data_IF_674167734026
#
_entry.id   IF_674167734026
#
_cell.length_a   1.000
_cell.length_b   1.000
_cell.length_c   1.000
_cell.angle_alpha   90.00
_cell.angle_beta   90.00
_cell.angle_gamma   90.00
#
_symmetry.space_group_name_H-M   'P 1'
#
loop_
_entity.id
_entity.type
_entity.pdbx_description
1 polymer ?
#
# COMPACT_ATOMS: atom_id res chain seq x y z
N UNK A 1 23.59 -29.59 20.33
CA UNK A 1 23.22 -28.44 19.16
C UNK A 1 22.47 -28.80 18.99
N UNK A 2 20.89 -28.51 18.62
CA UNK A 2 19.79 -28.95 18.23
C UNK A 2 19.44 -28.75 17.14
N UNK A 3 19.36 -30.17 16.23
CA UNK A 3 19.24 -30.25 14.84
C UNK A 3 18.17 -29.20 13.93
N UNK A 4 17.25 -28.81 15.05
CA UNK A 4 16.04 -27.83 14.59
C UNK A 4 15.83 -26.71 14.85
N UNK A 5 17.08 -25.70 15.17
CA UNK A 5 17.30 -24.89 15.16
C UNK A 5 17.09 -23.50 13.74
N UNK A 6 16.39 -22.83 13.45
CA UNK A 6 16.25 -21.98 12.35
C UNK A 6 17.53 -21.04 12.66
N UNK A 7 18.05 -20.42 11.73
CA UNK A 7 18.85 -18.45 12.06
C UNK A 7 17.19 -17.87 12.43
N UNK A 8 16.44 -17.96 11.66
CA UNK A 8 15.56 -16.77 11.70
C UNK A 8 14.19 -17.59 11.00
N UNK A 9 13.12 -17.23 11.75
CA UNK A 9 11.81 -17.95 10.93
C UNK A 9 11.01 -16.58 10.96
N UNK A 10 10.23 -16.47 9.80
CA UNK A 10 10.09 -15.16 9.12
C UNK A 10 8.27 -16.03 9.25
N UNK A 11 7.23 -14.91 9.59
CA UNK A 11 5.95 -14.93 9.82
C UNK A 11 5.03 -14.19 8.49
N UNK A 12 5.07 -14.62 7.98
CA UNK A 12 3.87 -14.29 6.50
C UNK A 12 5.12 -13.75 5.52
N UNK A 13 4.39 -14.62 4.17
CA UNK A 13 4.59 -14.62 2.57
C UNK A 13 4.41 -13.55 1.81
N UNK A 14 4.18 -12.64 2.50
CA UNK A 14 4.19 -11.37 1.63
C UNK A 14 5.43 -10.53 0.75
N UNK A 15 5.34 -9.40 0.18
CA UNK A 15 6.75 -8.52 -0.57
C UNK A 15 7.37 -8.51 0.94
N UNK A 16 7.32 -8.84 1.77
CA UNK A 16 8.11 -8.06 3.15
C UNK A 16 9.11 -8.99 3.57
N UNK A 17 8.02 -10.22 4.05
CA UNK A 17 8.65 -11.29 4.45
C UNK A 17 9.14 -12.62 3.42
N UNK A 18 9.00 -11.96 2.33
CA UNK A 18 9.59 -12.79 0.96
C UNK A 18 10.83 -12.41 0.79
N UNK A 19 10.80 -10.70 0.75
CA UNK A 19 12.15 -9.90 0.61
C UNK A 19 13.10 -10.32 1.71
N UNK A 20 12.65 -10.36 3.08
CA UNK A 20 13.71 -10.49 4.02
C UNK A 20 14.39 -11.99 4.32
N UNK A 21 13.30 -12.86 3.69
CA UNK A 21 13.81 -14.41 3.78
C UNK A 21 14.79 -14.53 2.40
N UNK A 22 14.87 -13.88 1.24
CA UNK A 22 15.70 -13.71 0.16
C UNK A 22 17.04 -13.12 0.52
N UNK A 23 16.82 -12.38 1.15
CA UNK A 23 18.48 -11.72 1.59
C UNK A 23 19.14 -12.26 2.17
N UNK A 24 18.35 -13.00 3.35
CA UNK A 24 19.02 -13.86 4.45
C UNK A 24 19.60 -15.02 4.08
N UNK A 25 18.87 -15.50 3.49
CA UNK A 25 19.01 -17.15 2.69
C UNK A 25 20.31 -17.03 1.83
N UNK A 26 20.35 -15.74 0.88
CA UNK A 26 21.52 -15.31 -0.18
C UNK A 26 22.87 -15.28 1.19
N UNK A 27 23.09 -14.70 2.28
CA UNK A 27 23.91 -14.79 2.87
C UNK A 27 24.20 -16.36 3.34
N UNK A 28 23.39 -17.15 3.59
CA UNK A 28 23.77 -18.39 3.87
C UNK A 28 23.09 -18.75 4.99
N UNK A 29 21.70 -17.90 6.08
CA UNK A 29 21.14 -18.16 7.02
C UNK A 29 20.25 -19.22 6.40
N UNK A 30 20.15 -19.87 7.72
CA UNK A 30 19.04 -21.07 7.76
C UNK A 30 17.42 -20.28 8.03
N UNK A 31 16.90 -20.08 6.82
CA UNK A 31 15.16 -19.21 6.97
C UNK A 31 13.87 -20.40 6.99
N UNK A 32 13.48 -20.13 7.62
CA UNK A 32 11.70 -20.43 7.17
C UNK A 32 10.73 -19.61 7.07
N UNK A 33 10.35 -19.52 6.21
CA UNK A 33 9.13 -18.91 5.88
C UNK A 33 7.63 -19.13 6.53
N UNK A 34 6.93 -19.09 6.99
CA UNK A 34 5.43 -19.63 7.46
C UNK A 34 4.34 -19.20 6.80
N UNK A 35 3.09 -19.67 5.91
CA UNK A 35 2.45 -18.33 5.82
C UNK A 35 0.82 -19.14 5.74
N UNK A 36 0.10 -18.41 6.68
CA UNK A 36 -1.25 -19.22 6.69
C UNK A 36 -2.12 -19.16 5.26
N UNK A 37 -1.61 -18.44 4.60
CA UNK A 37 -2.71 -18.56 3.20
C UNK A 37 -1.98 -20.12 2.03
N UNK A 38 -3.06 -20.41 1.35
CA UNK A 38 -2.43 -21.13 1.03
C UNK A 38 -1.12 -21.17 -0.20
N UNK A 39 -0.95 -19.99 -0.34
CA UNK A 39 0.27 -19.70 -1.40
C UNK A 39 0.27 -17.94 -1.13
N UNK A 40 1.79 -17.78 -1.11
CA UNK A 40 2.09 -16.50 -1.07
C UNK A 40 1.16 -15.13 -1.57
N UNK A 41 1.06 -14.55 -0.66
CA UNK A 41 0.09 -13.73 -1.09
C UNK A 41 -1.11 -13.39 -1.60
N UNK A 42 -1.85 -14.88 -1.41
CA UNK A 42 -3.14 -15.11 -1.40
C UNK A 42 -3.79 -14.34 -0.36
N UNK A 43 -3.54 -13.82 0.76
CA UNK A 43 -4.66 -13.19 1.61
C UNK A 43 -4.57 -11.46 1.34
N UNK A 44 -3.46 -11.20 0.49
CA UNK A 44 -3.69 -9.64 0.51
C UNK A 44 -4.33 -9.31 -0.77
N UNK A 45 -4.50 -7.83 -0.91
CA UNK A 45 -5.73 -7.49 -1.86
C UNK A 45 -4.81 -7.19 -3.23
N UNK A 46 -4.90 -8.09 -4.44
CA UNK A 46 -4.77 -8.29 -5.52
C UNK A 46 -4.71 -6.87 -6.32
N UNK A 47 -3.42 -7.01 -7.20
CA UNK A 47 -3.61 -5.43 -8.10
C UNK A 47 -3.14 -4.20 -7.13
N UNK A 48 -1.89 -3.18 -7.81
CA UNK A 48 -1.48 -2.09 -6.90
C UNK A 48 -0.20 -1.84 -7.85
N UNK A 49 0.42 -1.38 -7.22
CA UNK A 49 1.41 -0.53 -8.11
C UNK A 49 3.18 -0.64 -6.99
N UNK A 50 4.31 -1.11 -7.90
CA UNK A 50 4.95 -0.98 -7.18
C UNK A 50 6.01 -0.28 -7.53
N UNK A 51 6.50 0.71 -6.47
CA UNK A 51 7.81 1.52 -7.25
C UNK A 51 8.83 1.14 -6.94
N UNK A 52 9.79 0.57 -7.98
CA UNK A 52 11.23 -0.06 -8.20
C UNK A 52 12.12 -0.40 -7.45
N UNK A 53 12.67 1.27 -6.87
CA UNK A 53 13.89 1.31 -6.31
C UNK A 53 14.35 0.67 -5.56
N UNK A 54 13.53 0.02 -4.70
CA UNK A 54 13.94 -0.64 -3.55
C UNK A 54 14.30 -2.37 -3.70
N UNK A 55 13.58 -2.53 -4.55
CA UNK A 55 13.39 -4.30 -5.37
C UNK A 55 14.41 -4.02 -6.42
N UNK A 56 14.34 -3.17 -7.22
CA UNK A 56 15.85 -3.33 -8.09
C UNK A 56 17.01 -2.87 -7.48
N UNK A 57 17.45 -2.38 -5.87
CA UNK A 57 18.60 -2.97 -5.67
C UNK A 57 18.58 -4.03 -4.97
N UNK A 58 17.90 -5.12 -4.86
CA UNK A 58 17.98 -6.06 -4.21
C UNK A 58 17.91 -7.24 -5.42
N UNK A 59 17.43 -6.90 -6.77
CA UNK A 59 17.17 -8.12 -7.86
C UNK A 59 17.88 -7.23 -8.66
N UNK A 60 18.71 -6.89 -9.07
CA UNK A 60 18.77 -5.91 -10.31
C UNK A 60 18.13 -6.52 -11.74
N UNK A 61 17.24 -5.23 -12.05
CA UNK A 61 16.80 -6.00 -13.68
C UNK A 61 15.32 -6.88 -13.78
N UNK A 62 15.08 -7.29 -12.33
CA UNK A 62 13.84 -7.76 -11.60
C UNK A 62 12.61 -7.38 -12.56
N UNK A 63 12.29 -6.57 -13.45
CA UNK A 63 11.22 -6.50 -14.32
C UNK A 63 11.23 -7.21 -15.47
N UNK A 64 12.48 -7.90 -15.63
CA UNK A 64 12.56 -8.87 -17.29
C UNK A 64 11.97 -10.21 -16.21
N UNK A 65 12.52 -10.42 -15.25
CA UNK A 65 11.15 -12.13 -14.73
C UNK A 65 10.07 -12.10 -14.25
N UNK A 66 10.53 -11.19 -13.18
CA UNK A 66 9.04 -10.96 -12.51
C UNK A 66 7.81 -10.71 -13.13
N UNK A 67 6.80 -11.30 -12.92
CA UNK A 67 5.52 -11.07 -13.07
C UNK A 67 4.80 -9.56 -13.00
N UNK A 68 5.67 -8.69 -13.79
CA UNK A 68 4.74 -7.26 -13.51
C UNK A 68 4.27 -6.93 -14.90
N UNK A 69 2.65 -6.11 -14.40
CA UNK A 69 1.70 -6.14 -15.15
C UNK A 69 2.26 -5.07 -16.67
N UNK A 70 2.34 -3.88 -16.05
CA UNK A 70 2.76 -2.81 -17.21
C UNK A 70 3.39 -1.71 -16.36
N UNK A 71 4.28 -1.14 -17.24
CA UNK A 71 5.41 0.08 -16.53
C UNK A 71 4.42 1.56 -16.52
N UNK A 72 4.07 2.16 -15.84
CA UNK A 72 3.23 3.33 -15.62
C UNK A 72 4.33 4.19 -16.50
N UNK A 73 3.16 5.16 -17.42
CA UNK A 73 4.00 6.37 -17.66
C UNK A 73 2.54 6.94 -17.78
N UNK A 74 1.43 7.14 -16.88
CA UNK A 74 0.13 7.66 -17.49
C UNK A 74 -0.08 7.96 -15.76
N UNK A 75 0.02 9.08 -15.22
CA UNK A 75 -0.64 9.21 -14.14
C UNK A 75 -2.35 10.03 -14.21
N UNK A 76 -3.56 9.62 -13.50
CA UNK A 76 -4.12 10.64 -13.64
C UNK A 76 -4.75 10.67 -11.99
N UNK A 77 -4.97 11.64 -11.68
CA UNK A 77 -5.90 12.15 -10.52
C UNK A 77 -7.42 12.83 -10.82
N UNK A 78 -8.52 12.64 -10.01
CA UNK A 78 -9.55 12.62 -10.57
C UNK A 78 -10.40 13.21 -9.26
N UNK A 79 -11.33 14.48 -9.51
CA UNK A 79 -12.11 14.46 -8.52
C UNK A 79 -13.32 14.41 -8.75
N UNK A 80 -14.21 13.82 -8.15
CA UNK A 80 -15.86 12.92 -8.96
C UNK A 80 -16.53 13.38 -7.99
N UNK A 81 -18.18 14.20 -8.48
CA UNK A 81 -19.29 14.38 -7.69
C UNK A 81 -19.59 13.44 -8.07
N UNK A 82 -21.12 12.62 -7.92
CA UNK A 82 -22.45 11.68 -8.31
C UNK A 82 -21.88 11.51 -9.87
N UNK A 83 -22.17 12.82 -10.70
CA UNK A 83 -22.38 12.92 -12.35
C UNK A 83 -21.02 13.60 -12.81
N UNK A 84 -19.97 14.02 -12.32
CA UNK A 84 -18.98 14.18 -13.39
C UNK A 84 -17.55 14.34 -12.50
N UNK A 85 -16.40 14.50 -13.54
CA UNK A 85 -15.27 13.92 -13.47
C UNK A 85 -14.22 15.45 -13.29
N UNK A 86 -13.52 15.70 -12.59
CA UNK A 86 -12.18 17.02 -13.37
C UNK A 86 -10.75 15.88 -12.78
N UNK A 87 -9.86 16.01 -13.93
CA UNK A 87 -9.32 14.94 -13.87
C UNK A 87 -7.89 15.92 -14.43
N UNK A 88 -6.69 15.54 -13.51
CA UNK A 88 -5.42 16.21 -14.17
C UNK A 88 -4.79 14.43 -15.20
N UNK A 89 -4.32 14.78 -16.20
CA UNK A 89 -3.95 13.95 -16.58
C UNK A 89 -2.36 14.32 -17.17
N UNK A 90 -1.42 13.52 -16.75
CA UNK A 90 0.01 13.63 -17.05
C UNK A 90 0.59 12.63 -17.33
N UNK A 91 1.03 12.30 -18.74
CA UNK A 91 1.56 11.03 -19.12
C UNK A 91 2.97 11.77 -20.15
N UNK A 92 3.96 11.10 -19.66
CA UNK A 92 5.41 10.95 -20.29
C UNK A 92 5.67 9.69 -20.68
N UNK A 93 7.48 9.82 -21.78
CA UNK A 93 7.79 9.21 -22.11
C UNK A 93 8.98 8.32 -20.58
N UNK A 94 9.32 7.33 -20.13
CA UNK A 94 9.83 7.09 -19.00
C UNK A 94 11.33 7.18 -19.33
N UNK A 95 11.98 7.60 -19.05
CA UNK A 95 13.39 7.44 -18.85
C UNK A 95 13.86 6.14 -18.52
N UNK A 96 14.75 5.54 -19.44
CA UNK A 96 15.23 4.35 -19.19
C UNK A 96 16.44 4.27 -17.75
N UNK A 97 15.70 4.76 -16.77
CA UNK A 97 16.56 4.44 -15.68
C UNK A 97 15.77 3.74 -14.72
N UNK A 98 16.27 2.08 -14.27
CA UNK A 98 15.14 1.30 -13.73
C UNK A 98 14.53 1.47 -12.30
N UNK A 99 15.69 2.19 -11.56
CA UNK A 99 15.12 2.71 -10.17
C UNK A 99 13.77 3.74 -10.04
N UNK A 100 13.97 4.27 -10.99
CA UNK A 100 12.54 5.50 -10.91
C UNK A 100 11.69 4.74 -12.07
N UNK A 101 11.60 3.83 -12.20
CA UNK A 101 10.12 2.68 -12.83
C UNK A 101 9.07 2.51 -11.82
N UNK A 102 7.95 2.45 -11.94
CA UNK A 102 6.93 1.80 -11.28
C UNK A 102 6.00 0.73 -12.24
N UNK A 103 5.93 -0.16 -11.20
CA UNK A 103 4.82 -1.21 -12.09
C UNK A 103 3.41 -1.56 -11.67
N UNK A 104 2.78 -1.97 -12.28
CA UNK A 104 1.23 -2.09 -11.91
C UNK A 104 1.59 -3.78 -11.59
N UNK A 105 1.22 -4.55 -10.68
CA UNK A 105 1.38 -5.88 -10.34
C UNK A 105 0.01 -6.25 -9.60
N UNK A 106 -0.48 -7.63 -9.58
CA UNK A 106 -1.13 -8.28 -9.21
C UNK A 106 -0.25 -9.31 -7.59
N UNK A 107 -0.73 -8.96 -6.74
CA UNK A 107 -0.19 -9.54 -5.45
C UNK A 107 -0.03 -11.22 -5.53
N UNK A 108 -1.33 -11.26 -6.34
CA UNK A 108 -1.49 -13.30 -5.57
C UNK A 108 -0.28 -13.84 -7.44
N UNK A 109 0.07 -12.88 -8.03
CA UNK A 109 1.32 -13.59 -9.14
C UNK A 109 3.09 -12.74 -8.47
N UNK A 110 2.74 -11.32 -7.85
CA UNK A 110 4.19 -10.95 -7.51
C UNK A 110 4.83 -11.83 -6.44
N UNK A 111 4.06 -12.04 -5.33
CA UNK A 111 4.22 -12.37 -4.26
C UNK A 111 4.32 -14.09 -4.38
N UNK A 112 4.23 -15.10 -4.68
CA UNK A 112 5.03 -16.63 -4.93
C UNK A 112 5.89 -16.26 -5.30
N UNK A 113 6.59 -14.77 -6.93
CA UNK A 113 7.45 -15.23 -7.48
C UNK A 113 8.68 -14.57 -6.51
N UNK A 114 8.21 -13.83 -5.93
CA UNK A 114 9.04 -13.04 -4.76
C UNK A 114 9.65 -14.44 -3.53
N UNK A 115 8.75 -15.34 -3.24
CA UNK A 115 9.07 -16.49 -2.31
C UNK A 115 9.52 -17.08 -3.07
N UNK A 116 9.22 -17.72 -4.84
CA UNK A 116 10.29 -18.15 -4.78
C UNK A 116 11.93 -18.25 -5.12
N UNK A 117 11.83 -16.77 -5.05
CA UNK A 117 13.52 -16.30 -5.25
C UNK A 117 14.29 -16.55 -4.28
N UNK A 118 13.65 -16.53 -3.03
CA UNK A 118 14.17 -16.87 -1.66
C UNK A 118 14.17 -18.33 -1.21
N UNK A 119 13.31 -19.18 -1.98
CA UNK A 119 13.64 -20.52 -2.16
C UNK A 119 14.57 -21.01 -2.83
N UNK A 120 14.55 -19.89 -4.11
CA UNK A 120 15.79 -20.64 -4.78
C UNK A 120 17.39 -20.05 -3.97
N UNK A 121 17.34 -19.58 -3.28
CA UNK A 121 18.54 -18.83 -2.58
C UNK A 121 18.89 -19.82 -1.24
N UNK A 122 17.51 -20.76 -0.94
CA UNK A 122 17.55 -21.23 0.23
C UNK A 122 16.85 -21.53 1.27
N UNK A 123 16.13 -20.39 1.01
CA UNK A 123 14.82 -20.49 2.18
C UNK A 123 14.05 -22.08 2.09
N UNK A 124 13.36 -22.28 3.39
CA UNK A 124 12.41 -23.09 3.38
C UNK A 124 10.74 -22.44 3.52
N UNK A 125 9.94 -22.91 3.08
CA UNK A 125 8.66 -22.14 2.86
C UNK A 125 7.50 -23.06 3.27
N UNK A 126 6.66 -22.73 4.31
CA UNK A 126 5.76 -23.77 4.34
C UNK A 126 4.19 -22.81 4.55
N UNK A 127 3.34 -23.38 3.17
CA UNK A 127 2.30 -22.15 3.21
C UNK A 127 1.03 -23.31 4.54
N UNK A 128 0.21 -22.60 4.27
CA UNK A 128 -1.23 -23.50 4.61
C UNK A 128 -1.15 -23.71 6.27
N UNK A 129 -0.56 -22.96 7.24
CA UNK A 129 0.04 -23.14 8.10
C UNK A 129 -0.19 -21.90 8.81
N UNK A 130 -1.22 -21.27 9.88
CA UNK A 130 -0.89 -19.91 10.78
C UNK A 130 -0.28 -20.57 11.99
N UNK A 131 1.04 -19.31 11.99
CA UNK A 131 1.62 -19.19 13.60
C UNK A 131 0.37 -18.80 14.43
N UNK A 132 0.26 -19.08 15.70
CA UNK A 132 -1.16 -19.22 17.03
C UNK A 132 -0.10 -18.14 18.12
N UNK A 133 1.04 -18.74 18.02
CA UNK A 133 1.53 -17.57 19.25
C UNK A 133 3.12 -17.81 18.79
N UNK A 134 3.43 -16.72 19.77
CA UNK A 134 5.51 -16.81 19.73
C UNK A 134 5.57 -17.20 21.25
N UNK A 135 6.91 -17.71 21.16
CA UNK A 135 7.35 -18.79 22.19
C UNK A 135 8.56 -18.08 22.90
N UNK A 136 8.72 -17.93 23.91
CA UNK A 136 9.52 -16.79 24.47
C UNK A 136 10.02 -17.76 25.96
N UNK A 137 11.12 -17.05 26.32
CA UNK A 137 11.92 -16.96 27.39
C UNK A 137 12.18 -16.05 28.29
N UNK A 138 11.40 -15.81 29.02
CA UNK A 138 11.71 -14.46 30.00
C UNK A 138 10.99 -13.33 28.87
N UNK A 139 11.70 -12.33 28.44
CA UNK A 139 11.10 -11.71 27.63
C UNK A 139 11.77 -11.98 26.05
N UNK A 140 12.88 -12.61 26.32
CA UNK A 140 13.18 -13.04 24.77
C UNK A 140 12.37 -14.00 24.02
N UNK A 141 11.56 -13.76 22.35
CA UNK A 141 11.29 -14.57 21.53
C UNK A 141 12.44 -15.69 21.07
N UNK A 142 12.01 -17.28 21.04
CA UNK A 142 12.87 -18.00 21.31
C UNK A 142 12.54 -18.62 20.06
N UNK A 143 10.76 -18.52 19.24
CA UNK A 143 10.23 -19.31 18.24
C UNK A 143 8.65 -18.51 18.20
N UNK A 144 8.26 -20.06 17.40
CA UNK A 144 7.17 -19.84 17.47
C UNK A 144 6.31 -20.88 17.41
N UNK A 145 4.39 -20.53 17.62
CA UNK A 145 3.73 -22.60 17.98
C UNK A 145 2.50 -22.47 16.59
N UNK A 146 2.84 -23.06 15.79
CA UNK A 146 1.54 -23.23 15.07
C UNK A 146 1.03 -24.93 15.24
N UNK A 147 -0.43 -24.79 16.13
CA UNK A 147 -0.85 -25.79 17.07
C UNK A 147 -0.16 -26.92 17.75
N UNK A 148 -0.08 -27.74 17.80
CA UNK A 148 1.09 -28.44 18.20
C UNK A 148 2.60 -28.27 18.51
N UNK A 149 2.89 -27.59 17.20
CA UNK A 149 4.83 -27.79 17.18
C UNK A 149 5.24 -26.85 17.50
N UNK A 150 6.51 -26.45 18.04
CA UNK A 150 7.03 -25.45 18.14
C UNK A 150 8.60 -25.38 17.67
N UNK A 151 8.73 -24.17 16.97
CA UNK A 151 9.61 -24.01 15.94
C UNK A 151 10.77 -23.20 16.83
N UNK A 152 12.16 -23.70 16.57
CA UNK A 152 13.06 -22.51 17.38
C UNK A 152 13.39 -21.89 16.50
N UNK A 153 13.79 -20.81 16.60
CA UNK A 153 14.42 -19.21 15.84
C UNK A 153 15.84 -18.93 16.96
N UNK A 154 16.87 -18.13 16.57
CA UNK A 154 17.42 -17.21 16.95
C UNK A 154 16.82 -16.25 16.98
N UNK A 155 16.15 -15.76 15.66
CA UNK A 155 15.49 -14.53 15.65
C UNK A 155 13.91 -14.70 15.21
N UNK A 156 12.70 -13.95 15.20
CA UNK A 156 11.33 -14.24 14.50
C UNK A 156 11.37 -13.08 14.06
N UNK A 157 10.59 -13.19 12.70
CA UNK A 157 11.20 -11.62 11.62
C UNK A 157 8.89 -11.54 11.73
N UNK A 158 8.40 -10.76 12.30
CA UNK A 158 6.82 -10.81 12.12
C UNK A 158 6.58 -9.66 10.96
N UNK A 159 6.33 -10.54 9.68
CA UNK A 159 5.76 -9.79 8.29
C UNK A 159 4.22 -10.54 8.16
N UNK A 160 3.62 -10.12 9.02
CA UNK A 160 2.16 -10.83 9.13
C UNK A 160 0.64 -9.58 8.92
N UNK A 161 1.46 -8.79 8.50
CA UNK A 161 0.72 -7.78 7.43
C UNK A 161 0.39 -6.56 8.93
N UNK A 162 -1.33 -6.05 8.16
CA UNK A 162 -1.69 -4.74 8.71
C UNK A 162 -1.93 -5.16 10.48
N UNK A 163 -2.86 -6.03 10.18
CA UNK A 163 -3.52 -6.46 11.78
C UNK A 163 -2.14 -6.72 12.65
N UNK A 164 -1.44 -7.38 12.53
CA UNK A 164 -0.36 -7.07 13.61
C UNK A 164 -0.42 -7.97 14.64
N UNK A 165 -0.76 -9.24 14.54
CA UNK A 165 -1.78 -9.69 15.66
C UNK A 165 -0.49 -10.49 17.03
N UNK A 166 0.64 -10.48 16.18
CA UNK A 166 1.57 -11.30 16.80
C UNK A 166 2.65 -10.07 17.97
N UNK A 167 2.46 -8.94 16.96
CA UNK A 167 2.62 -7.77 17.99
C UNK A 167 2.19 -7.37 18.60
N UNK A 168 1.31 -7.03 18.25
CA UNK A 168 0.17 -6.82 19.49
C UNK A 168 0.09 -7.78 20.91
N UNK A 169 0.31 -9.11 20.80
CA UNK A 169 0.40 -10.10 21.83
C UNK A 169 1.52 -9.36 22.36
N UNK A 170 3.02 -9.33 21.95
CA UNK A 170 4.05 -8.60 23.06
C UNK A 170 3.54 -7.57 23.29
N UNK A 171 2.64 -7.07 23.28
CA UNK A 171 2.66 -5.56 23.71
C UNK A 171 3.35 -4.07 22.66
N UNK A 172 4.03 -4.73 21.70
CA UNK A 172 4.71 -3.86 20.63
C UNK A 172 4.33 -3.12 19.68
N UNK A 173 3.15 -3.46 19.28
CA UNK A 173 1.95 -2.50 18.71
C UNK A 173 1.05 -2.33 19.57
N UNK A 174 0.41 -1.14 19.38
CA UNK A 174 -0.44 -0.52 20.66
C UNK A 174 -2.00 -0.97 19.78
N UNK A 175 -3.00 -0.69 20.70
CA UNK A 175 -4.11 -0.80 20.16
C UNK A 175 -4.58 -0.11 19.22
N UNK A 176 -5.94 -0.30 18.67
CA UNK A 176 -5.91 -0.51 17.21
C UNK A 176 -6.72 0.81 17.34
N UNK A 177 -6.18 2.17 15.99
CA UNK A 177 -7.00 3.52 16.87
C UNK A 177 -8.03 3.40 15.49
N UNK A 178 -8.73 3.30 15.08
CA UNK A 178 -9.64 3.35 13.71
C UNK A 178 -9.40 4.53 12.73
N UNK A 179 -8.96 5.83 13.01
CA UNK A 179 -8.57 6.50 12.18
C UNK A 179 -7.29 6.48 11.83
N UNK A 180 -6.38 5.13 12.21
CA UNK A 180 -4.99 4.86 11.65
C UNK A 180 -5.11 3.65 10.44
N UNK A 181 -6.94 3.43 10.04
CA UNK A 181 -7.16 1.92 9.33
C UNK A 181 -8.05 3.06 8.30
N UNK A 182 -7.97 2.28 7.14
CA UNK A 182 -8.81 2.26 6.03
C UNK A 182 -9.26 0.86 5.71
N UNK A 183 -10.43 0.45 5.17
CA UNK A 183 -10.64 -0.73 4.48
C UNK A 183 -10.87 -0.55 2.84
N UNK A 184 -10.52 -1.41 2.24
CA UNK A 184 -10.53 -0.95 0.71
C UNK A 184 -11.12 -2.56 0.19
N UNK A 185 -11.96 -2.18 -1.13
CA UNK A 185 -12.65 -3.58 -1.46
C UNK A 185 -12.07 -3.00 -2.97
N UNK A 186 -12.00 -4.25 -3.93
CA UNK A 186 -11.34 -3.73 -4.97
C UNK A 186 -11.59 -5.24 -5.96
N UNK A 187 -11.97 -4.69 -7.34
CA UNK A 187 -12.43 -6.20 -7.99
C UNK A 187 -11.06 -5.99 -9.42
N UNK A 188 -11.30 -7.14 -9.55
CA UNK A 188 -9.96 -7.15 -11.31
C UNK A 188 -10.82 -7.24 -12.01
N UNK A 189 -11.44 -7.04 -13.00
CA UNK A 189 -12.12 -7.07 -13.99
C UNK A 189 -11.32 -7.35 -15.56
N UNK A 190 -11.29 -8.17 -16.39
CA UNK A 190 -10.68 -8.78 -17.48
C UNK A 190 -11.05 -8.23 -18.52
N UNK A 191 -10.21 -7.24 -19.34
CA UNK A 191 -10.57 -6.52 -20.86
C UNK A 191 -9.24 -6.86 -21.53
N UNK A 192 -9.33 -7.09 -23.17
CA UNK A 192 -7.99 -7.09 -24.07
C UNK A 192 -7.35 -6.25 -23.89
N UNK A 193 -6.38 -6.56 -24.08
CA UNK A 193 -5.26 -5.37 -24.06
C UNK A 193 -5.24 -4.33 -24.91
N UNK A 194 -5.84 -4.78 -26.14
CA UNK A 194 -6.41 -3.56 -27.08
C UNK A 194 -7.56 -2.72 -26.41
N UNK A 195 -8.61 -3.47 -25.72
CA UNK A 195 -9.52 -2.31 -25.11
C UNK A 195 -8.69 -1.70 -24.09
N UNK A 196 -7.59 -2.05 -22.88
CA UNK A 196 -7.11 -1.44 -21.81
C UNK A 196 -6.33 -0.57 -22.89
N UNK A 197 -5.29 -0.43 -23.86
CA UNK A 197 -5.19 0.70 -24.36
C UNK A 197 -5.84 1.93 -25.63
N UNK A 198 -6.66 1.06 -25.98
CA UNK A 198 -7.57 2.60 -26.68
C UNK A 198 -8.13 2.99 -25.36
N UNK A 199 -8.85 2.71 -24.15
CA UNK A 199 -9.74 3.11 -23.39
C UNK A 199 -8.57 4.38 -22.44
N UNK A 200 -7.57 3.99 -21.98
CA UNK A 200 -7.01 4.86 -20.78
C UNK A 200 -5.68 5.35 -22.06
N UNK A 201 -6.11 5.03 -23.45
CA UNK A 201 -4.93 6.27 -24.67
C UNK A 201 -3.33 5.66 -23.97
N UNK A 202 -3.06 4.28 -24.20
CA UNK A 202 -1.79 4.19 -23.90
C UNK A 202 -1.77 3.37 -24.86
N UNK A 203 -0.03 2.81 -25.33
CA UNK A 203 0.13 2.02 -26.47
C UNK A 203 1.19 0.82 -25.68
N UNK A 204 1.42 -0.28 -26.62
CA UNK A 204 2.25 -1.46 -26.09
C UNK A 204 1.90 -1.79 -24.78
N UNK A 205 3.11 -2.05 -24.07
CA UNK A 205 3.00 -2.24 -22.45
C UNK A 205 3.00 -1.09 -21.51
N UNK A 206 2.36 0.00 -22.08
CA UNK A 206 2.34 1.11 -20.94
C UNK A 206 1.59 0.75 -20.17
N UNK A 207 1.40 1.65 -19.16
CA UNK A 207 0.38 1.30 -17.72
C UNK A 207 0.13 2.89 -17.78
N UNK A 208 -1.41 2.97 -17.36
CA UNK A 208 -1.66 3.80 -16.19
C UNK A 208 -2.70 3.59 -14.83
N UNK A 209 -1.77 4.31 -14.32
CA UNK A 209 -2.07 5.06 -12.39
C UNK A 209 -3.13 5.65 -12.34
N UNK A 210 -4.76 5.44 -11.74
CA UNK A 210 -5.20 6.37 -11.77
C UNK A 210 -5.98 6.77 -10.04
N UNK A 211 -6.49 7.75 -9.97
CA UNK A 211 -6.67 8.09 -8.13
C UNK A 211 -7.62 9.26 -8.56
N UNK A 212 -8.86 8.76 -7.25
CA UNK A 212 -9.89 9.43 -7.42
C UNK A 212 -10.27 9.97 -5.82
N UNK A 213 -10.74 11.40 -6.05
CA UNK A 213 -10.86 12.00 -4.28
C UNK A 213 -12.84 12.68 -4.85
N UNK A 214 -13.56 12.05 -3.83
CA UNK A 214 -15.01 12.66 -3.62
C UNK A 214 -15.78 11.41 -3.60
N UNK A 215 -16.89 11.00 -4.64
CA UNK A 215 -17.77 10.16 -4.52
C UNK A 215 -17.41 8.92 -4.21
N UNK A 216 -16.25 8.41 -5.06
CA UNK A 216 -16.05 7.03 -4.91
C UNK A 216 -16.01 6.43 -3.28
N UNK A 217 -15.33 7.46 -1.91
CA UNK A 217 -15.75 7.07 -0.98
C UNK A 217 -16.91 7.67 -0.15
N UNK A 218 -18.16 8.17 -1.07
CA UNK A 218 -19.13 8.59 -0.63
C UNK A 218 -18.83 9.94 0.02
N UNK A 219 -18.05 10.61 -0.25
CA UNK A 219 -17.43 11.73 0.47
C UNK A 219 -16.77 11.77 1.88
N UNK A 220 -16.10 10.71 1.95
CA UNK A 220 -15.54 10.38 3.35
C UNK A 220 -14.12 10.14 3.17
N UNK A 221 -13.09 10.00 4.14
CA UNK A 221 -11.44 9.98 4.03
C UNK A 221 -11.94 8.59 2.75
N UNK A 222 -10.52 8.92 1.85
CA UNK A 222 -10.01 7.85 0.99
C UNK A 222 -10.68 8.37 -0.59
N UNK A 223 -10.71 6.91 -0.91
CA UNK A 223 -10.70 7.38 -2.42
C UNK A 223 -10.54 6.41 -3.56
N UNK A 224 -11.17 6.44 -4.39
CA UNK A 224 -10.72 5.16 -5.60
C UNK A 224 -9.33 5.12 -6.01
N UNK A 225 -9.23 3.98 -6.95
CA UNK A 225 -8.20 3.62 -7.18
C UNK A 225 -8.27 2.86 -8.64
N UNK A 226 -7.48 3.07 -10.26
CA UNK A 226 -7.85 2.36 -10.59
C UNK A 226 -6.55 1.85 -11.33
N UNK A 227 -6.01 0.30 -11.85
CA UNK A 227 -4.86 0.31 -12.66
C UNK A 227 -4.70 -0.14 -13.86
N UNK A 228 -3.76 -0.29 -14.56
CA UNK A 228 -4.27 -1.07 -15.95
C UNK A 228 -3.22 -1.94 -15.80
N UNK A 229 -3.81 -3.42 -16.59
CA UNK A 229 -3.02 -4.37 -16.29
C UNK A 229 -2.87 -4.87 -17.64
N UNK A 230 -2.03 -6.62 -17.85
CA UNK A 230 -1.88 -6.74 -19.22
C UNK A 230 -3.35 -6.85 -19.72
N UNK A 231 -3.87 -7.93 -19.54
CA UNK A 231 -5.37 -8.11 -19.82
C UNK A 231 -6.61 -8.10 -18.59
N UNK A 232 -6.61 -6.83 -17.49
CA UNK A 232 -7.30 -6.90 -16.60
C UNK A 232 -7.23 -5.31 -16.28
N UNK A 233 -8.19 -4.69 -15.52
CA UNK A 233 -7.68 -3.53 -14.69
C UNK A 233 -8.20 -3.73 -13.15
N UNK A 234 -7.39 -3.24 -12.21
CA UNK A 234 -7.68 -3.39 -10.79
C UNK A 234 -8.46 -2.23 -11.00
N UNK A 235 -9.78 -2.07 -10.21
CA UNK A 235 -10.57 -0.90 -10.01
C UNK A 235 -11.07 -1.29 -8.22
N UNK A 236 -10.69 -0.13 -7.44
CA UNK A 236 -11.50 -0.20 -6.17
C UNK A 236 -11.46 0.76 -5.76
N UNK A 237 -11.41 1.20 -3.70
CA UNK A 237 -11.81 1.83 -3.26
C UNK A 237 -11.23 1.84 -1.98
N UNK A 238 -10.77 2.89 -0.93
CA UNK A 238 -10.78 2.54 -0.02
C UNK A 238 -11.46 4.10 1.21
N UNK A 239 -11.44 3.29 2.03
CA UNK A 239 -12.72 4.60 3.14
C UNK A 239 -11.93 4.04 4.51
N UNK A 240 -12.05 5.25 5.20
CA UNK A 240 -11.47 5.26 6.26
C UNK A 240 -11.87 4.31 7.39
N UNK A 241 -11.44 3.79 8.33
CA UNK A 241 -12.34 2.87 8.99
C UNK A 241 -13.12 4.02 10.11
N UNK A 242 -12.65 4.60 10.72
CA UNK A 242 -13.29 5.94 11.65
C UNK A 242 -14.31 6.48 11.05
N UNK A 243 -14.41 6.49 9.60
CA UNK A 243 -15.35 6.88 9.38
C UNK A 243 -16.95 6.53 8.89
N UNK A 244 -16.43 5.13 8.70
CA UNK A 244 -17.63 4.30 7.89
C UNK A 244 -18.84 4.11 8.56
N UNK A 245 -18.73 4.14 10.45
CA UNK A 245 -19.87 4.66 11.25
C UNK A 245 -20.69 5.59 10.69
N UNK A 246 -20.50 6.41 9.53
CA UNK A 246 -20.86 7.63 9.12
C UNK A 246 -21.62 7.79 7.68
N UNK A 247 -21.28 6.50 7.60
CA UNK A 247 -21.92 6.53 5.75
C UNK A 247 -23.05 6.35 5.48
N UNK A 248 -23.27 6.72 4.77
CA UNK A 248 -24.80 6.68 3.91
C UNK A 248 -25.07 4.88 3.40
N UNK A 249 -23.90 4.49 2.88
CA UNK A 249 -24.07 3.35 2.37
C UNK A 249 -22.49 2.18 2.98
N UNK A 250 -22.69 1.09 2.33
CA UNK A 250 -21.49 0.09 3.11
C UNK A 250 -20.59 0.45 1.83
N UNK A 251 -19.12 0.09 2.18
CA UNK A 251 -18.26 -0.02 1.07
C UNK A 251 -18.39 -0.69 -0.18
N UNK A 252 -19.10 -1.85 -0.30
CA UNK A 252 -19.44 -2.55 -1.00
C UNK A 252 -20.09 -1.75 -2.07
N UNK A 253 -21.50 -1.37 -1.59
CA UNK A 253 -22.51 -0.38 -2.18
C UNK A 253 -21.51 0.87 -2.74
N UNK A 254 -20.65 1.26 -2.65
CA UNK A 254 -19.72 2.55 -2.89
C UNK A 254 -18.96 1.95 -4.13
N UNK A 255 -19.08 0.71 -3.69
CA UNK A 255 -17.58 -0.03 -4.87
C UNK A 255 -18.91 -0.01 -6.18
N UNK A 256 -19.98 -0.10 -6.10
CA UNK A 256 -20.93 -0.95 -6.69
C UNK A 256 -21.41 0.63 -7.70
N UNK A 257 -21.59 1.63 -6.84
CA UNK A 257 -22.10 3.11 -7.51
C UNK A 257 -20.29 3.67 -8.19
N UNK A 258 -19.40 3.53 -7.96
CA UNK A 258 -18.12 3.73 -8.04
C UNK A 258 -18.45 3.42 -9.80
N UNK A 259 -18.73 1.91 -10.06
CA UNK A 259 -18.14 1.23 -11.39
C UNK A 259 -19.31 1.58 -12.29
N UNK A 260 -20.27 2.05 -11.25
CA UNK A 260 -21.42 2.72 -12.64
C UNK A 260 -21.43 4.24 -12.73
N UNK A 261 -20.25 5.01 -11.82
CA UNK A 261 -20.01 6.33 -12.55
C UNK A 261 -19.74 6.69 -13.94
N UNK A 262 -20.24 8.05 -14.43
CA UNK A 262 -20.40 8.26 -16.11
C UNK A 262 -19.20 8.45 -16.54
N UNK A 263 -18.13 8.57 -15.42
CA UNK A 263 -16.52 8.48 -15.88
C UNK A 263 -15.76 7.33 -16.23
N UNK A 264 -16.11 6.46 -15.50
CA UNK A 264 -15.61 4.91 -14.61
C UNK A 264 -16.68 3.81 -16.00
N UNK A 265 -17.90 4.14 -16.25
CA UNK A 265 -18.76 2.78 -16.72
C UNK A 265 -18.27 2.34 -17.90
N UNK A 266 -17.97 3.61 -18.83
CA UNK A 266 -17.15 2.88 -20.35
C UNK A 266 -15.84 2.37 -20.09
N UNK A 267 -14.87 2.49 -19.52
CA UNK A 267 -13.73 2.19 -19.01
C UNK A 267 -13.79 0.73 -18.74
N UNK A 268 -14.73 -0.08 -17.98
CA UNK A 268 -14.98 -1.52 -17.86
C UNK A 268 -15.99 -2.15 -18.70
N UNK A 269 -16.75 -1.36 -19.44
CA UNK A 269 -17.73 -2.22 -20.33
C UNK A 269 -17.55 -3.25 -20.99
N UNK A 270 -18.32 -4.58 -21.20
CA UNK A 270 -17.87 -5.35 -21.75
C UNK A 270 -16.73 -6.38 -20.88
N UNK A 271 -16.21 -6.26 -19.46
CA UNK A 271 -15.30 -6.80 -18.80
C UNK A 271 -16.38 -8.21 -17.98
N UNK A 272 -15.05 -8.71 -17.83
CA UNK A 272 -15.62 -10.21 -16.98
C UNK A 272 -14.67 -9.48 -15.64
N UNK A 273 -15.54 -10.14 -14.30
CA UNK A 273 -15.30 -10.26 -12.97
C UNK A 273 -14.25 -11.23 -13.03
N UNK A 274 -12.84 -11.09 -12.42
CA UNK A 274 -12.15 -11.91 -12.17
C UNK A 274 -11.40 -12.57 -11.01
N UNK A 275 -11.62 -11.30 -9.73
CA UNK A 275 -11.47 -11.45 -8.78
C UNK A 275 -12.26 -10.08 -7.82
N UNK A 276 -12.40 -10.64 -6.74
CA UNK A 276 -13.38 -9.34 -5.65
C UNK A 276 -11.94 -9.69 -4.59
N UNK A 277 -11.69 -8.57 -3.65
CA UNK A 277 -10.82 -8.57 -2.56
C UNK A 277 -11.03 -7.52 -1.40
N UNK A 278 -11.21 -8.04 -0.02
CA UNK A 278 -11.21 -6.51 0.58
C UNK A 278 -9.76 -6.76 1.58
N UNK A 279 -9.69 -5.61 2.27
CA UNK A 279 -8.40 -5.49 2.95
C UNK A 279 -8.22 -4.51 3.90
N UNK A 280 -7.79 -4.74 4.86
CA UNK A 280 -7.41 -3.35 5.94
C UNK A 280 -5.85 -2.69 5.31
N UNK A 281 -5.79 -1.65 5.27
CA UNK A 281 -4.77 -0.90 5.00
C UNK A 281 -4.28 -0.16 5.99
N UNK A 282 -2.92 0.02 6.32
CA UNK A 282 -2.52 1.22 7.16
C UNK A 282 -2.40 2.77 7.07
N UNK A 283 -2.89 3.62 7.44
CA UNK A 283 -3.27 5.21 7.28
C UNK A 283 -2.47 5.90 7.91
N UNK A 284 -2.15 5.56 9.13
CA UNK A 284 -1.96 6.55 10.03
C UNK A 284 -0.70 6.96 10.05
N UNK A 285 0.61 6.74 9.36
CA UNK A 285 1.42 7.17 8.93
C UNK A 285 2.64 7.27 10.18
N UNK A 286 3.27 8.16 10.56
CA UNK A 286 4.63 7.69 11.37
C UNK A 286 3.99 7.43 13.14
N UNK A 287 2.72 8.17 13.12
CA UNK A 287 2.17 7.84 14.40
C UNK A 287 2.01 6.60 14.89
N UNK A 288 1.89 5.89 13.76
CA UNK A 288 0.79 4.14 14.24
C UNK A 288 2.57 3.18 13.96
N UNK A 289 3.98 3.79 13.30
CA UNK A 289 4.81 2.98 13.97
C UNK A 289 5.16 2.49 15.00
N UNK A 290 4.91 1.34 15.25
CA UNK A 290 5.39 0.53 16.55
C UNK A 290 6.62 0.71 17.45
N UNK A 291 6.77 0.02 18.36
CA UNK A 291 8.53 -0.38 18.87
C UNK A 291 8.82 -1.58 17.81
N UNK A 292 9.39 -1.27 16.65
CA UNK A 292 10.12 -2.46 16.11
C UNK A 292 10.71 -3.42 15.80
N UNK A 293 11.44 -3.64 17.10
CA UNK A 293 12.61 -4.49 17.83
C UNK A 293 12.05 -4.25 19.39
N UNK A 294 12.37 -6.20 19.55
CA UNK A 294 13.11 -6.44 21.06
C UNK A 294 13.49 -7.83 21.13
N UNK A 295 13.81 -8.60 22.27
CA UNK A 295 14.81 -9.33 22.05
C UNK A 295 14.64 -10.72 21.29
N UNK A 296 15.32 -10.85 20.70
CA UNK A 296 14.99 -12.07 19.24
C UNK A 296 13.59 -11.43 18.56
N UNK A 297 12.95 -10.54 18.42
CA UNK A 297 12.09 -10.26 17.16
C UNK A 297 12.35 -8.78 16.76
N UNK A 298 11.85 -9.21 15.22
CA UNK A 298 11.42 -7.82 15.07
C UNK A 298 10.06 -7.77 13.66
N UNK A 299 9.85 -6.40 13.39
CA UNK A 299 8.65 -6.18 12.95
C UNK A 299 8.61 -5.07 11.56
N UNK A 300 8.27 -5.75 10.38
CA UNK A 300 8.59 -5.60 8.66
C UNK A 300 7.15 -5.06 8.27
N UNK A 301 7.33 -4.29 7.01
CA UNK A 301 6.16 -4.16 6.46
C UNK A 301 4.77 -3.35 6.64
N UNK A 302 3.45 -3.60 6.49
CA UNK A 302 2.46 -3.49 7.23
C UNK A 302 2.22 -3.88 8.39
N UNK A 303 2.71 -4.81 9.24
CA UNK A 303 2.58 -5.01 10.30
C UNK A 303 3.40 -3.85 11.30
N UNK A 304 4.36 -2.99 11.08
CA UNK A 304 5.11 -1.89 11.30
C UNK A 304 4.33 -0.71 10.60
N UNK A 305 3.52 -0.63 10.31
CA UNK A 305 2.81 0.77 9.83
C UNK A 305 3.22 1.02 8.88
N UNK A 306 4.09 0.68 7.73
CA UNK A 306 4.79 1.38 6.85
C UNK A 306 4.14 1.55 5.37
N UNK A 307 3.24 2.45 5.52
CA UNK A 307 2.51 2.98 4.36
C UNK A 307 2.77 4.38 4.13
N UNK A 308 2.31 5.01 3.50
CA UNK A 308 2.34 6.65 2.71
C UNK A 308 1.30 7.04 1.82
N UNK A 309 0.43 7.55 2.36
CA UNK A 309 -0.55 8.12 1.24
C UNK A 309 -0.26 9.64 1.55
N UNK A 310 0.31 10.25 0.19
CA UNK A 310 -0.01 11.46 0.25
C UNK A 310 -0.47 12.47 -0.72
N UNK A 311 -1.71 11.35 -1.07
CA UNK A 311 -2.92 11.28 -1.95
C UNK A 311 -2.87 11.44 -3.67
N UNK A 312 -1.54 11.64 -3.74
CA UNK A 312 -0.85 11.64 -5.13
C UNK A 312 0.32 10.43 -5.16
N UNK A 313 0.45 9.98 -4.50
CA UNK A 313 1.35 8.49 -4.53
C UNK A 313 0.71 8.09 -3.15
N UNK A 314 0.60 6.57 -3.45
CA UNK A 314 0.45 5.90 -2.49
C UNK A 314 1.17 4.25 -2.72
N UNK A 315 2.27 4.43 -1.40
CA UNK A 315 3.40 3.64 -1.02
C UNK A 315 3.57 3.07 -0.44
N UNK A 316 3.41 1.45 -0.32
CA UNK A 316 3.17 0.47 0.84
C UNK A 316 4.69 -0.65 0.71
N UNK A 317 4.21 -1.25 -0.68
CA UNK A 317 5.29 -2.53 -1.36
C UNK A 317 6.92 -1.96 -1.05
N UNK A 318 7.25 -0.73 -1.67
CA UNK A 318 8.46 -0.37 -1.50
C UNK A 318 8.83 -0.05 -0.10
N UNK A 319 8.12 0.45 0.48
CA UNK A 319 8.48 0.33 2.22
C UNK A 319 8.83 -0.82 2.70
N UNK A 320 7.64 -1.76 2.57
CA UNK A 320 7.96 -3.29 3.06
C UNK A 320 9.07 -3.68 3.00
N UNK A 321 9.54 -3.78 1.46
CA UNK A 321 10.53 -3.90 0.91
C UNK A 321 11.82 -3.78 1.19
N UNK A 322 12.06 -2.06 1.55
CA UNK A 322 13.34 -1.36 2.13
C UNK A 322 13.40 -1.94 3.80
N UNK A 323 12.02 -1.87 4.35
CA UNK A 323 11.84 -2.37 5.77
C UNK A 323 12.59 -3.81 6.06
N UNK A 324 12.44 -4.83 4.78
CA UNK A 324 12.78 -6.25 5.32
C UNK A 324 14.11 -6.56 4.78
N UNK A 325 14.63 -5.67 3.92
CA UNK A 325 16.15 -5.25 3.63
C UNK A 325 16.83 -5.27 5.21
N UNK A 326 16.27 -3.92 5.56
CA UNK A 326 17.00 -3.96 6.91
C UNK A 326 16.65 -4.48 7.81
N UNK A 327 16.11 -5.22 8.01
CA UNK A 327 15.68 -6.20 8.92
C UNK A 327 16.97 -7.42 8.75
N UNK A 328 16.50 -7.74 7.24
CA UNK A 328 17.46 -8.84 6.86
C UNK A 328 19.08 -8.38 7.05
N UNK A 329 19.33 -7.43 7.04
CA UNK A 329 20.96 -7.24 6.64
C UNK A 329 21.12 -6.99 8.91
N UNK A 330 19.97 -6.83 9.51
CA UNK A 330 20.56 -6.56 11.20
C UNK A 330 20.74 -8.50 11.26
N UNK A 331 19.69 -9.06 10.59
CA UNK A 331 19.96 -10.56 11.09
C UNK A 331 21.21 -11.30 10.81
N UNK A 332 21.59 -10.62 9.84
CA UNK A 332 23.04 -11.29 9.05
C UNK A 332 24.32 -10.89 10.31
N UNK A 333 24.37 -9.38 10.46
CA UNK A 333 25.19 -9.04 11.35
C UNK A 333 25.26 -9.48 12.94
N UNK A 334 23.95 -9.19 13.06
CA UNK A 334 23.32 -10.30 14.57
C UNK A 334 23.92 -11.94 14.90
N UNK A 335 24.12 -12.38 13.65
CA UNK A 335 24.43 -13.64 13.95
C UNK A 335 26.23 -13.91 14.04
N UNK A 336 26.65 -13.05 12.89
CA UNK A 336 27.91 -12.97 13.10
C UNK A 336 28.64 -12.52 14.87
N UNK A 337 27.75 -11.82 15.24
CA UNK A 337 28.06 -11.30 16.79
C UNK A 337 27.27 -12.59 18.00
N UNK A 338 26.56 -13.33 17.31
CA UNK A 338 25.78 -14.20 18.11
C UNK A 338 25.29 -13.47 19.12
N UNK A 339 24.45 -12.14 18.93
CA UNK A 339 23.93 -11.69 19.76
C UNK A 339 22.24 -10.86 19.06
N UNK A 340 21.25 -11.32 19.71
CA UNK A 340 19.93 -11.01 19.15
C UNK A 340 19.02 -10.49 20.35
N UNK A 341 20.01 -9.81 21.00
CA UNK A 341 19.18 -9.04 22.13
C UNK A 341 18.71 -7.33 21.13
N UNK A 342 17.93 -7.15 21.63
CA UNK A 342 17.05 -5.75 21.15
C UNK A 342 18.30 -4.80 21.02
N UNK A 343 19.58 -4.83 21.68
CA UNK A 343 20.50 -3.66 21.74
C UNK A 343 21.32 -3.72 20.43
N UNK A 344 21.54 -5.23 19.95
CA UNK A 344 21.96 -6.08 18.43
C UNK A 344 20.84 -5.49 17.51
N UNK A 345 19.76 -6.13 18.02
CA UNK A 345 18.47 -5.63 16.23
C UNK A 345 18.12 -4.11 16.53
N UNK A 346 18.71 -3.18 17.08
CA UNK A 346 18.46 -1.75 17.04
C UNK A 346 19.18 -0.95 15.70
N UNK A 347 20.08 -2.10 15.12
CA UNK A 347 20.65 -1.40 13.66
C UNK A 347 19.30 -1.59 12.86
N UNK A 348 18.55 -2.39 12.97
CA UNK A 348 17.53 -2.19 11.86
C UNK A 348 16.83 -0.63 12.20
N UNK A 349 16.45 -0.21 13.23
CA UNK A 349 15.76 0.93 14.12
C UNK A 349 16.72 2.33 13.00
N UNK A 350 18.02 2.20 13.02
CA UNK A 350 19.06 3.02 13.00
C UNK A 350 18.88 3.16 11.16
N UNK A 351 19.14 1.92 10.78
CA UNK A 351 19.51 1.72 8.91
C UNK A 351 18.00 2.28 8.49
N UNK A 352 16.52 2.55 9.02
CA UNK A 352 15.23 2.92 8.85
C UNK A 352 15.49 4.26 8.65
N UNK A 353 16.03 4.93 9.95
CA UNK A 353 16.17 6.06 10.03
C UNK A 353 16.71 6.94 8.92
N UNK A 354 17.85 6.14 8.59
CA UNK A 354 18.70 6.91 7.75
C UNK A 354 18.29 6.67 5.89
N UNK A 355 17.35 5.62 5.65
CA UNK A 355 16.87 5.41 4.74
C UNK A 355 15.91 6.23 4.40
N UNK A 356 14.88 5.79 3.22
CA UNK A 356 13.99 6.74 3.26
C UNK A 356 12.76 6.24 3.29
N UNK A 357 12.76 4.93 4.23
CA UNK A 357 11.08 4.87 4.79
C UNK A 357 10.80 6.02 6.04
N UNK A 358 12.26 5.91 6.73
CA UNK A 358 12.13 6.94 7.84
C UNK A 358 11.64 8.51 7.36
N UNK A 359 12.70 9.04 6.45
CA UNK A 359 12.74 9.84 6.33
C UNK A 359 11.30 10.54 6.10
N UNK A 360 10.92 9.91 4.37
CA UNK A 360 9.65 10.05 4.33
C UNK A 360 8.27 10.15 5.40
N UNK A 361 8.58 9.02 5.82
CA UNK A 361 7.48 9.12 6.95
C UNK A 361 7.52 10.23 7.83
N UNK A 362 9.04 10.89 8.22
CA UNK A 362 8.93 12.28 9.06
C UNK A 362 8.72 13.36 8.19
N UNK A 363 9.15 13.26 6.90
CA UNK A 363 8.92 14.60 6.76
C UNK A 363 7.49 14.93 6.28
N UNK A 364 6.31 13.67 5.80
CA UNK A 364 4.76 14.18 5.87
C UNK A 364 4.09 13.06 6.99
N UNK A 365 4.51 13.22 7.90
CA UNK A 365 4.09 13.04 9.49
C UNK A 365 3.04 13.99 9.29
N UNK A 366 2.73 14.97 8.84
CA UNK A 366 1.44 15.65 8.96
C UNK A 366 0.24 15.83 8.35
N UNK A 367 0.44 14.45 7.02
CA UNK A 367 -0.71 14.43 6.20
C UNK A 367 -1.68 13.33 6.85
N UNK A 368 -1.60 12.13 7.66
CA UNK A 368 -2.52 11.58 8.35
C UNK A 368 -3.55 12.50 8.75
N UNK A 369 -3.57 13.52 9.98
CA UNK A 369 -3.79 14.63 9.79
C UNK A 369 -4.92 15.73 9.26
N UNK A 370 -4.19 15.83 8.05
CA UNK A 370 -4.92 16.44 6.66
C UNK A 370 -6.00 15.93 6.64
N UNK A 371 -5.40 14.64 5.64
CA UNK A 371 -6.40 13.97 5.60
C UNK A 371 -8.15 13.06 6.14
N UNK A 372 -7.97 13.92 7.38
CA UNK A 372 -9.16 13.64 8.43
C UNK A 372 -9.84 14.50 7.99
N UNK A 373 -9.00 15.72 7.02
CA UNK A 373 -10.31 16.90 7.04
C UNK A 373 -11.30 16.43 6.01
N UNK A 374 -13.01 16.53 6.14
CA UNK A 374 -13.78 16.31 5.86
C UNK A 374 -13.71 17.09 4.38
N UNK A 375 -13.46 18.28 4.41
CA UNK A 375 -13.74 19.57 3.08
C UNK A 375 -13.38 18.69 1.49
N UNK A 376 -11.48 17.75 2.20
CA UNK A 376 -10.87 17.15 1.59
C UNK A 376 -11.79 16.46 0.55
N UNK A 377 -12.49 15.46 0.62
CA UNK A 377 -13.31 14.36 0.02
C UNK A 377 -14.53 14.87 -0.36
N UNK A 378 -15.11 16.13 0.16
CA UNK A 378 -16.79 16.18 -0.31
C UNK A 378 -16.63 17.57 -0.53
N UNK A 379 -15.98 18.47 -0.06
CA UNK A 379 -16.36 20.01 -0.47
C UNK A 379 -15.83 20.64 -1.64
N UNK A 380 -14.40 19.79 -2.06
CA UNK A 380 -13.83 20.23 -2.47
C UNK A 380 -13.81 19.57 -3.92
N UNK A 381 -14.05 18.83 -3.86
CA UNK A 381 -14.48 17.64 -5.52
C UNK A 381 -15.75 18.24 -6.17
N UNK A 382 -16.85 18.73 -5.21
CA UNK A 382 -17.97 19.71 -5.54
C UNK A 382 -17.25 20.95 -5.96
N UNK A 383 -16.69 21.51 -5.68
CA UNK A 383 -16.49 23.27 -5.78
C UNK A 383 -15.79 23.02 -7.30
N UNK A 384 -14.86 22.69 -7.43
CA UNK A 384 -14.21 22.10 -8.53
C UNK A 384 -15.19 21.81 -9.84
N UNK A 385 -16.05 20.79 -9.61
CA UNK A 385 -17.32 20.49 -10.34
C UNK A 385 -17.77 21.40 -10.74
N UNK A 386 -18.39 22.45 -9.74
CA UNK A 386 -19.51 23.27 -10.43
C UNK A 386 -18.74 24.73 -10.44
N UNK A 387 -17.26 24.73 -10.44
CA UNK A 387 -16.98 25.79 -10.92
C UNK A 387 -16.65 25.19 -12.60
N UNK A 388 -16.45 24.14 -12.99
CA UNK A 388 -16.17 23.42 -14.60
C UNK A 388 -17.36 23.56 -15.22
N UNK A 389 -19.03 23.17 -14.06
CA UNK A 389 -19.78 23.41 -14.76
C UNK A 389 -20.06 24.53 -15.50
N UNK A 390 -19.92 25.53 -14.46
CA UNK A 390 -20.58 27.01 -14.69
C UNK A 390 -19.47 27.59 -15.80
N UNK A 391 -18.34 27.38 -15.98
CA UNK A 391 -17.47 27.72 -16.88
C UNK A 391 -17.71 27.18 -18.63
N UNK A 392 -17.95 26.10 -18.32
CA UNK A 392 -19.07 25.74 -20.08
C UNK A 392 -20.29 25.43 -20.01
N UNK A 393 -21.09 25.72 -19.16
CA UNK A 393 -22.64 26.25 -19.62
C UNK A 393 -22.90 27.46 -20.35
N UNK A 394 -23.48 26.93 -21.51
CA UNK A 394 -23.37 28.67 -22.32
C UNK A 394 -24.94 28.62 -22.67
N UNK A 395 -26.04 29.26 -21.43
CA UNK A 395 -27.25 29.57 -22.01
C UNK A 395 -27.99 31.13 -22.45
N UNK A 396 -26.89 31.32 -23.12
CA UNK A 396 -27.52 32.95 -24.02
C UNK A 396 -27.52 33.88 -22.86
N UNK A 397 -27.20 33.40 -21.67
CA UNK A 397 -26.76 34.96 -20.46
C UNK A 397 -25.47 35.51 -20.63
N UNK A 398 -24.99 36.77 -20.22
CA UNK A 398 -23.59 36.88 -20.29
C UNK A 398 -23.17 36.22 -19.45
N UNK A 399 -21.88 35.56 -20.09
CA UNK A 399 -20.90 35.04 -19.12
C UNK A 399 -20.62 36.00 -17.63
N UNK A 400 -19.77 35.22 -16.60
CA UNK A 400 -19.12 35.66 -15.68
C UNK A 400 -17.61 35.88 -15.66
N UNK A 401 -16.74 36.69 -15.05
CA UNK A 401 -15.27 36.34 -15.18
C UNK A 401 -15.17 35.36 -14.58
N UNK A 402 -14.22 34.62 -14.74
CA UNK A 402 -13.53 33.47 -14.40
C UNK A 402 -13.43 33.83 -12.72
N UNK A 403 -12.84 34.83 -12.53
CA UNK A 403 -12.54 35.33 -10.94
C UNK A 403 -13.48 35.39 -10.38
N UNK A 404 -14.90 36.08 -10.82
CA UNK A 404 -16.07 35.75 -9.83
C UNK A 404 -16.45 34.66 -9.61
N UNK A 405 -16.60 33.96 -11.00
CA UNK A 405 -17.07 31.87 -10.60
C UNK A 405 -16.45 31.71 -9.61
N UNK A 406 -15.00 31.58 -9.23
CA UNK A 406 -14.15 31.05 -8.86
C UNK A 406 -14.71 31.49 -7.19
N UNK A 407 -14.26 33.13 -7.11
CA UNK A 407 -14.57 33.54 -5.99
C UNK A 407 -16.43 33.10 -5.29
N UNK A 408 -17.14 33.28 -5.74
CA UNK A 408 -18.53 32.25 -5.93
C UNK A 408 -18.66 31.03 -5.09
N UNK A 409 -17.99 30.60 -6.11
CA UNK A 409 -17.77 29.40 -5.03
C UNK A 409 -16.78 29.53 -3.95
N UNK A 410 -15.99 29.84 -3.77
CA UNK A 410 -14.84 29.73 -2.57
C UNK A 410 -15.73 30.20 -1.41
N UNK A 411 -16.81 31.31 -1.76
CA UNK A 411 -17.39 32.04 -0.82
C UNK A 411 -18.17 30.72 0.03
N UNK A 412 -18.79 29.51 -0.97
CA UNK A 412 -19.89 28.78 -0.30
C UNK A 412 -19.17 28.26 0.57
N UNK A 413 -17.95 27.80 0.03
CA UNK A 413 -17.00 27.01 1.28
C UNK A 413 -16.71 27.73 2.94
N UNK A 414 -16.25 28.91 2.41
CA UNK A 414 -15.79 29.84 3.61
C UNK A 414 -14.48 30.18 3.25
N UNK A 415 -14.38 31.68 2.98
CA UNK A 415 -12.35 32.24 2.69
C UNK A 415 -11.37 31.82 3.35
N UNK A 416 -11.98 31.49 4.55
CA UNK A 416 -11.34 31.28 5.91
C UNK A 416 -10.75 29.84 6.16
N UNK A 417 -11.85 28.74 5.90
CA UNK A 417 -11.71 27.68 5.62
C UNK A 417 -10.85 27.21 4.40
N UNK A 418 -10.57 27.72 3.49
CA UNK A 418 -10.11 27.45 2.27
C UNK A 418 -8.50 27.94 2.65
N UNK A 419 -8.38 29.26 3.37
CA UNK A 419 -7.28 29.45 3.79
C UNK A 419 -6.40 28.48 5.11
N UNK A 420 -7.18 28.17 5.13
CA UNK A 420 -6.82 27.29 6.35
C UNK A 420 -6.30 26.14 5.88
N UNK A 421 -7.53 25.68 5.14
CA UNK A 421 -6.47 24.46 4.38
C UNK A 421 -5.79 24.22 3.96
N UNK A 422 -5.60 25.49 3.12
CA UNK A 422 -4.42 25.77 2.02
C UNK A 422 -3.08 25.78 2.93
N UNK A 423 -3.02 26.48 3.99
CA UNK A 423 -2.10 26.60 4.87
C UNK A 423 -1.66 25.09 5.74
N UNK A 424 -2.66 24.44 6.14
CA UNK A 424 -2.34 22.93 6.43
C UNK A 424 -1.76 21.86 5.12
N UNK A 425 -2.42 22.35 3.98
CA UNK A 425 -1.98 21.34 3.03
C UNK A 425 -0.41 21.62 2.55
N UNK A 426 0.12 22.91 2.61
CA UNK A 426 1.41 23.57 2.01
C UNK A 426 2.48 23.09 3.52
N UNK A 427 1.95 22.84 4.60
CA UNK A 427 2.82 22.62 5.67
C UNK A 427 2.54 21.10 5.81
N UNK A 428 1.70 20.23 5.46
CA UNK A 428 1.85 18.99 5.60
C UNK A 428 2.49 18.03 3.78
N UNK A 429 2.75 18.64 3.11
CA UNK A 429 3.13 18.47 1.54
C UNK A 429 4.80 19.08 1.43
#
# INVERSE_FOLDING_TARGET
>A
MSEDKFDAIVVGAGVAGSVAALVMARAGLDVLVIERGDSAGCKNMTGGRLYAHTLEAIIPGFAVSAPVERKVTREKISFLTEESAVTLDFHREQPDVPQHASYTVLRNRLDPWLMEQAEQAGAQFIPGVRVDALVREGNKVTGVQAGDDILEANVVILADGVNSMLGRSLGMVPASDPHHYAVGVKEVIGLTPEQINDRFNITGEEGAAWLFAGSPSDGLMGGGFLYTNKDSISLGLVCGLGDIAHAQKSVPQMLEDFKQHPAIRPLISGGKLLEYSAHMVPEGGLAMVPQMVNDGVMIVGDAAGFCLNLGFTVRGMDLAIASAQAAATTVIAAKEREDFSASSLAQYKRELEQSCVMRDMQHFRKIPALIENPRLFSQYPRMVADIMNEMFTIDGKPNQPVRKMIMGHAKKIGLINLLXDGIKGATAL
#
